data_IF_320927253431
#
_entry.id   IF_320927253431
#
_cell.length_a   1.000
_cell.length_b   1.000
_cell.length_c   1.000
_cell.angle_alpha   90.00
_cell.angle_beta   90.00
_cell.angle_gamma   90.00
#
_symmetry.space_group_name_H-M   'P 1'
#
loop_
_entity.id
_entity.type
_entity.pdbx_description
1 polymer ?
#
# COMPACT_ATOMS: atom_id res chain seq x y z
N UNK A 1 -1.88 1.13 -2.18
CA UNK A 1 -1.53 1.11 -0.82
C UNK A 1 -1.08 3.10 -0.57
N UNK A 2 -1.00 3.09 0.26
CA UNK A 2 -0.30 4.85 0.36
C UNK A 2 -1.22 5.93 0.66
N UNK A 3 -2.64 5.81 0.81
CA UNK A 3 -3.71 6.76 1.15
C UNK A 3 -3.37 6.45 2.69
N UNK A 4 -2.96 7.84 3.40
CA UNK A 4 -2.94 8.13 4.85
C UNK A 4 -4.28 8.91 4.78
N UNK A 5 -4.86 8.95 6.75
CA UNK A 5 -5.89 10.14 6.40
C UNK A 5 -6.87 10.25 5.49
N UNK A 6 -7.41 9.59 4.98
CA UNK A 6 -8.54 9.65 4.34
C UNK A 6 -9.77 10.30 4.69
N UNK A 7 -9.73 11.58 4.38
CA UNK A 7 -11.71 12.25 5.03
C UNK A 7 -12.71 12.52 3.54
N UNK A 8 -13.65 11.71 4.13
CA UNK A 8 -14.97 12.07 3.11
C UNK A 8 -15.82 13.09 3.28
N UNK A 9 -16.13 13.99 2.51
CA UNK A 9 -17.38 14.54 2.55
C UNK A 9 -18.43 14.27 1.48
N UNK A 10 -19.64 13.68 2.45
CA UNK A 10 -20.59 13.45 1.53
C UNK A 10 -21.88 14.54 1.63
N UNK A 11 -22.37 15.48 0.19
CA UNK A 11 -23.13 16.09 0.16
C UNK A 11 -24.48 15.98 -0.57
N UNK A 12 -25.83 15.89 0.01
CA UNK A 12 -26.87 15.56 -1.27
C UNK A 12 -26.84 16.97 -2.42
N UNK A 13 -27.24 16.51 -2.99
CA UNK A 13 -27.49 17.80 -4.37
C UNK A 13 -28.75 18.09 -3.58
N UNK A 14 -29.23 19.52 -3.49
CA UNK A 14 -30.18 20.19 -3.01
C UNK A 14 -29.26 21.96 -3.80
N UNK A 15 -30.65 22.86 -3.20
CA UNK A 15 -30.80 24.51 -3.34
C UNK A 15 -29.46 24.99 -2.62
N UNK A 16 -29.32 24.26 -1.30
CA UNK A 16 -28.08 25.00 -0.79
C UNK A 16 -26.95 24.30 -0.65
N UNK A 17 -26.81 23.50 -1.60
CA UNK A 17 -25.17 22.38 -1.61
C UNK A 17 -24.29 22.94 -1.79
N UNK A 18 -23.97 23.58 -2.40
CA UNK A 18 -22.37 24.56 -2.49
C UNK A 18 -22.24 25.60 -1.35
N UNK A 19 -23.18 25.81 -0.79
CA UNK A 19 -22.85 26.58 0.56
C UNK A 19 -22.81 25.39 1.51
N UNK A 20 -23.17 24.18 1.62
CA UNK A 20 -23.04 23.28 2.82
C UNK A 20 -21.28 22.63 2.35
N UNK A 21 -20.94 23.10 1.23
CA UNK A 21 -20.02 22.53 0.90
C UNK A 21 -18.56 23.14 1.26
N UNK A 22 -19.20 24.51 1.12
CA UNK A 22 -17.91 25.60 0.94
C UNK A 22 -17.92 25.85 2.81
N UNK A 23 -18.57 25.62 4.10
CA UNK A 23 -18.86 25.20 5.64
C UNK A 23 -18.02 24.10 5.41
N UNK A 24 -18.44 23.18 5.02
CA UNK A 24 -17.87 21.70 5.47
C UNK A 24 -16.42 21.57 4.88
N UNK A 25 -15.94 21.91 3.58
CA UNK A 25 -15.11 21.69 3.29
C UNK A 25 -13.99 22.54 3.60
N UNK A 26 -14.23 23.85 3.91
CA UNK A 26 -13.25 25.02 4.61
C UNK A 26 -12.41 24.20 5.41
N UNK A 27 -12.62 24.00 6.78
CA UNK A 27 -11.45 23.41 7.78
C UNK A 27 -11.01 22.33 7.04
N UNK A 28 -11.62 21.37 6.68
CA UNK A 28 -10.61 19.95 6.03
C UNK A 28 -9.63 20.28 4.77
N UNK A 29 -9.84 21.38 4.11
CA UNK A 29 -8.74 22.07 3.40
C UNK A 29 -7.67 22.74 3.76
N UNK A 30 -8.29 23.94 4.93
CA UNK A 30 -6.97 24.15 5.98
C UNK A 30 -6.23 23.04 6.78
N UNK A 31 -7.16 22.24 7.09
CA UNK A 31 -5.92 20.87 7.93
C UNK A 31 -4.75 20.13 7.24
N UNK A 32 -5.42 19.85 6.07
CA UNK A 32 -4.64 19.59 4.64
C UNK A 32 -3.21 20.33 3.86
N UNK A 33 -3.55 21.56 3.89
CA UNK A 33 -3.04 22.67 3.55
C UNK A 33 -1.72 22.57 4.33
N UNK A 34 -1.93 22.53 6.11
CA UNK A 34 -1.18 22.72 7.00
C UNK A 34 -0.45 20.89 7.45
N UNK A 35 -0.82 19.98 6.93
CA UNK A 35 -0.93 18.82 7.29
C UNK A 35 0.80 18.29 6.90
N UNK A 36 1.43 17.66 7.65
CA UNK A 36 2.52 17.35 7.26
C UNK A 36 3.30 15.91 7.15
N UNK A 37 4.03 15.42 5.77
CA UNK A 37 4.06 14.28 5.37
C UNK A 37 4.89 13.27 6.10
N UNK A 38 5.36 14.25 7.55
CA UNK A 38 6.20 13.37 8.38
C UNK A 38 5.73 11.83 8.56
N UNK A 39 4.81 11.68 9.21
CA UNK A 39 4.25 10.40 9.54
C UNK A 39 4.44 9.21 8.07
N UNK A 40 4.06 9.82 7.04
CA UNK A 40 3.80 9.10 6.13
C UNK A 40 5.35 8.42 5.79
N UNK A 41 6.25 9.32 5.50
CA UNK A 41 8.05 8.99 5.66
C UNK A 41 7.92 8.46 6.46
N UNK A 42 7.58 8.32 7.71
CA UNK A 42 8.40 7.74 8.60
C UNK A 42 7.98 6.57 8.46
N UNK A 43 6.60 6.18 8.09
CA UNK A 43 6.16 4.76 7.80
C UNK A 43 7.19 4.16 6.51
N UNK A 44 7.23 4.69 5.44
CA UNK A 44 7.66 4.38 4.26
C UNK A 44 9.44 3.67 4.71
N UNK A 45 9.79 4.35 5.82
CA UNK A 45 11.38 3.99 6.70
C UNK A 45 11.19 3.28 7.37
N UNK A 46 10.15 2.95 8.50
CA UNK A 46 10.07 1.98 8.64
C UNK A 46 9.66 0.81 8.38
N UNK A 47 9.47 0.80 6.98
CA UNK A 47 8.61 -0.47 6.38
C UNK A 47 10.06 -0.99 5.51
N UNK A 48 11.20 0.32 5.54
CA UNK A 48 12.27 -0.10 4.47
C UNK A 48 13.51 -0.59 5.63
N UNK A 49 13.22 -0.69 6.86
CA UNK A 49 14.16 -1.10 7.63
C UNK A 49 13.18 -2.86 8.33
N UNK A 50 12.31 -2.54 8.58
CA UNK A 50 11.75 -3.98 8.60
C UNK A 50 12.24 -5.13 7.63
N UNK A 51 13.34 -5.64 8.29
CA UNK A 51 13.82 -6.74 7.75
C UNK A 51 13.21 -8.18 8.22
N UNK A 52 12.23 -8.95 7.53
CA UNK A 52 11.67 -9.98 7.27
C UNK A 52 11.93 -11.58 6.59
N UNK A 53 12.64 -11.22 5.90
CA UNK A 53 13.55 -12.52 5.31
C UNK A 53 14.82 -12.12 5.30
N UNK A 54 15.96 -13.71 5.13
CA UNK A 54 17.00 -13.24 5.29
C UNK A 54 17.49 -14.96 4.00
N UNK A 55 16.57 -15.60 4.34
CA UNK A 55 17.08 -16.91 3.60
C UNK A 55 15.72 -17.07 2.07
N UNK A 56 15.69 -18.00 1.17
CA UNK A 56 14.61 -18.20 0.43
C UNK A 56 13.95 -19.00 1.16
N UNK A 57 13.60 -19.39 2.12
CA UNK A 57 12.87 -20.21 2.73
C UNK A 57 11.83 -19.23 3.68
N UNK A 58 12.77 -18.41 4.08
CA UNK A 58 12.11 -17.36 4.79
C UNK A 58 10.92 -16.22 3.96
N UNK A 59 11.65 -16.08 2.82
CA UNK A 59 11.02 -15.56 1.92
C UNK A 59 9.75 -16.09 1.43
N UNK A 60 9.45 -17.62 0.81
CA UNK A 60 8.40 -18.21 0.84
C UNK A 60 7.80 -18.19 1.79
N UNK A 61 8.12 -18.55 3.32
CA UNK A 61 6.99 -18.15 4.13
C UNK A 61 6.49 -17.66 4.74
N UNK A 62 7.08 -15.90 4.53
CA UNK A 62 6.67 -14.85 4.55
C UNK A 62 5.39 -14.49 4.00
N UNK A 63 5.64 -14.87 2.79
CA UNK A 63 4.21 -14.59 1.60
C UNK A 63 3.20 -15.96 1.95
N UNK A 64 3.65 -17.32 1.78
CA UNK A 64 2.72 -18.24 2.06
C UNK A 64 1.82 -17.95 3.49
N UNK A 65 2.13 -17.75 4.20
CA UNK A 65 1.29 -17.01 5.32
C UNK A 65 0.48 -16.25 5.40
N UNK A 66 0.94 -15.49 4.10
CA UNK A 66 -0.56 -14.14 4.12
C UNK A 66 -1.03 -14.17 2.86
N UNK A 67 -1.17 -15.58 2.39
CA UNK A 67 -2.59 -16.20 1.79
C UNK A 67 -2.13 -16.20 -0.02
N UNK A 68 -0.53 -15.84 -0.14
CA UNK A 68 -0.34 -16.33 -1.53
C UNK A 68 0.54 -18.03 -1.79
N UNK A 69 -0.32 -18.31 -2.89
CA UNK A 69 0.14 -19.17 -3.94
C UNK A 69 1.65 -19.81 -3.55
N UNK A 70 1.98 -20.77 -3.95
CA UNK A 70 3.33 -21.22 -4.79
C UNK A 70 3.65 -20.15 -5.73
N UNK A 71 3.07 -20.30 -7.00
CA UNK A 71 3.18 -19.77 -8.52
C UNK A 71 3.16 -18.58 -7.96
N UNK A 72 2.53 -17.68 -6.98
CA UNK A 72 2.19 -16.17 -6.85
C UNK A 72 3.68 -15.86 -6.08
N UNK A 73 4.18 -17.00 -4.78
CA UNK A 73 5.04 -16.32 -4.27
C UNK A 73 6.52 -16.28 -4.94
N UNK A 74 7.24 -17.17 -5.58
CA UNK A 74 8.09 -17.56 -6.98
C UNK A 74 8.06 -16.34 -7.49
N UNK A 75 6.81 -15.63 -8.21
CA UNK A 75 6.82 -15.17 -9.08
C UNK A 75 7.24 -13.18 -8.48
N UNK A 76 6.06 -13.45 -7.13
CA UNK A 76 6.92 -11.97 -6.46
C UNK A 76 8.30 -11.86 -6.12
N UNK A 77 8.96 -13.32 -5.83
CA UNK A 77 10.47 -12.92 -5.79
C UNK A 77 11.30 -12.69 -6.42
N UNK A 78 11.04 -12.97 -8.18
CA UNK A 78 11.37 -13.07 -9.39
C UNK A 78 11.14 -11.60 -9.51
N UNK A 79 10.51 -11.29 -10.08
CA UNK A 79 10.09 -10.00 -10.29
C UNK A 79 10.87 -8.75 -9.16
N UNK A 80 11.16 -9.12 -7.97
CA UNK A 80 12.05 -8.04 -6.97
C UNK A 80 13.15 -8.29 -7.54
N UNK A 81 13.49 -9.64 -7.58
CA UNK A 81 15.36 -9.65 -8.12
C UNK A 81 15.17 -9.32 -9.78
N UNK A 82 14.74 -9.03 -10.24
CA UNK A 82 14.31 -8.92 -11.79
C UNK A 82 14.36 -7.07 -11.72
N UNK A 83 13.48 -6.30 -11.01
CA UNK A 83 13.52 -4.96 -10.61
C UNK A 83 14.73 -4.36 -10.01
N UNK A 84 14.88 -5.04 -9.19
CA UNK A 84 15.74 -4.34 -7.90
C UNK A 84 17.21 -4.96 -7.74
N UNK A 85 17.66 -6.20 -8.54
CA UNK A 85 18.79 -6.50 -8.07
C UNK A 85 18.98 -7.74 -7.21
N UNK A 86 18.51 -7.76 -6.42
CA UNK A 86 18.40 -8.29 -5.19
C UNK A 86 16.95 -8.63 -4.89
N UNK A 87 17.17 -10.07 -4.26
CA UNK A 87 15.62 -10.70 -3.47
C UNK A 87 15.12 -10.09 -2.58
N UNK A 88 14.02 -10.34 -1.72
CA UNK A 88 13.41 -9.19 -1.08
C UNK A 88 13.47 -9.50 0.31
N UNK A 89 13.94 -8.65 1.00
CA UNK A 89 14.10 -8.76 2.56
C UNK A 89 13.23 -7.88 3.19
N UNK A 90 13.37 -6.71 3.08
CA UNK A 90 12.02 -5.93 4.08
C UNK A 90 11.52 -5.68 3.98
N UNK A 91 9.88 -5.61 4.70
CA UNK A 91 8.43 -5.57 4.44
C UNK A 91 8.58 -4.41 2.90
N UNK A 92 9.04 -3.26 2.73
CA UNK A 92 8.83 -2.66 1.51
C UNK A 92 9.46 -3.54 0.30
N UNK A 93 10.21 -4.13 -0.02
CA UNK A 93 10.70 -5.11 -1.00
C UNK A 93 9.33 -6.03 -1.68
N UNK A 94 8.70 -6.51 -0.52
CA UNK A 94 7.64 -7.54 -0.71
C UNK A 94 6.71 -6.68 -1.29
N UNK A 95 6.38 -5.37 -0.73
CA UNK A 95 4.95 -4.80 -0.97
C UNK A 95 5.14 -4.17 -2.50
N UNK A 96 6.55 -4.04 -2.79
CA UNK A 96 7.14 -3.20 -4.33
C UNK A 96 6.93 -4.91 -5.60
N UNK A 97 7.12 -6.31 -4.99
CA UNK A 97 7.30 -7.30 -5.63
C UNK A 97 5.45 -7.36 -6.04
N UNK A 98 4.75 -7.75 -4.73
CA UNK A 98 3.22 -7.78 -4.63
C UNK A 98 2.38 -6.73 -5.94
N UNK A 99 3.26 -5.29 -5.73
CA UNK A 99 2.14 -4.16 -6.81
C UNK A 99 2.53 -4.38 -8.44
N UNK A 100 4.03 -4.83 -8.64
CA UNK A 100 4.51 -5.37 -9.55
C UNK A 100 3.89 -5.91 -10.58
N UNK A 101 3.30 -7.62 -9.46
CA UNK A 101 3.18 -8.41 -9.83
C UNK A 101 1.48 -7.95 -10.79
N UNK A 102 0.68 -7.14 -9.34
CA UNK A 102 -0.34 -6.73 -9.35
C UNK A 102 -1.02 -6.00 -10.93
N UNK A 103 0.40 -5.13 -11.37
CA UNK A 103 0.39 -4.35 -12.67
C UNK A 103 0.30 -5.59 -13.90
N UNK A 104 0.55 -6.49 -13.69
CA UNK A 104 0.50 -7.18 -14.92
C UNK A 104 -1.04 -7.87 -14.64
N UNK A 105 -1.85 -7.65 -13.59
CA UNK A 105 -3.34 -8.60 -13.96
C UNK A 105 -4.09 -7.65 -15.02
N UNK A 106 -4.71 -8.72 -15.69
CA UNK A 106 -5.77 -8.08 -16.53
C UNK A 106 -7.21 -7.86 -15.83
N UNK A 107 -7.39 -8.93 -15.05
CA UNK A 107 -8.88 -8.77 -14.09
C UNK A 107 -8.35 -7.62 -12.89
N UNK A 108 -9.41 -6.73 -12.65
CA UNK A 108 -9.12 -5.68 -11.79
C UNK A 108 -9.52 -6.49 -10.66
N UNK A 109 -10.32 -7.47 -10.15
CA UNK A 109 -10.80 -7.92 -8.67
C UNK A 109 -9.21 -8.18 -8.61
N UNK A 110 -8.69 -9.11 -9.21
CA UNK A 110 -7.36 -9.75 -8.88
C UNK A 110 -6.21 -8.66 -8.82
N UNK A 111 -6.30 -7.57 -9.23
CA UNK A 111 -5.21 -6.64 -9.07
C UNK A 111 -6.08 -6.05 -7.78
N UNK A 112 -6.73 -5.63 -7.73
CA UNK A 112 -7.17 -5.26 -6.14
C UNK A 112 -7.00 -6.34 -4.57
N UNK A 113 -7.42 -7.38 -5.05
CA UNK A 113 -6.81 -8.34 -3.82
C UNK A 113 -5.58 -8.21 -3.89
N UNK A 114 -4.53 -8.23 -4.86
CA UNK A 114 -2.87 -8.05 -4.38
C UNK A 114 -2.99 -6.52 -4.30
N UNK A 115 -3.49 -5.31 -4.12
CA UNK A 115 -2.69 -4.21 -4.05
C UNK A 115 -3.45 -4.21 -2.42
N UNK A 116 -4.58 -4.52 -2.11
CA UNK A 116 -4.98 -4.52 -0.62
C UNK A 116 -4.20 -5.30 0.34
N UNK A 117 -3.47 -6.45 0.08
CA UNK A 117 -2.42 -7.50 0.41
C UNK A 117 -1.30 -6.51 0.96
N UNK A 118 -0.66 -6.05 -0.13
CA UNK A 118 0.43 -4.66 0.11
C UNK A 118 -0.03 -3.89 0.68
N UNK A 119 -1.39 -2.96 0.92
CA UNK A 119 -1.66 -2.65 1.94
C UNK A 119 -1.74 -3.10 3.53
N UNK A 120 -1.90 -3.84 3.61
CA UNK A 120 -2.19 -4.25 4.88
C UNK A 120 -0.59 -4.94 5.32
N UNK A 121 0.25 -5.48 4.26
CA UNK A 121 1.44 -5.16 4.81
C UNK A 121 2.07 -4.08 5.20
N UNK A 122 2.01 -2.77 4.36
CA UNK A 122 2.89 -1.72 4.87
C UNK A 122 1.92 -0.86 6.11
N UNK A 123 0.37 -0.97 6.76
CA UNK A 123 -0.27 -0.51 7.84
C UNK A 123 0.13 -1.73 9.08
N UNK A 124 1.10 -2.63 8.93
CA UNK A 124 1.38 -3.21 9.87
C UNK A 124 2.75 -3.22 10.52
N UNK A 125 3.82 -2.46 9.60
CA UNK A 125 4.96 -2.04 9.84
C UNK A 125 5.27 -0.64 10.10
N UNK A 126 4.30 0.01 8.98
CA UNK A 126 4.22 1.82 9.73
C UNK A 126 3.42 2.06 11.22
#
# INVERSE_FOLDING_TARGET
>A
WGVENFEQITIRHSKFAASRFVHQATPALRNFATASPASFVSGIQASRRALVAKTDEDRESFLRRRGFSKPETAKIIETVLHEEGRKPESVFDFVQGITALARTKANQDTRLDLEEKARRLMERAS
#
